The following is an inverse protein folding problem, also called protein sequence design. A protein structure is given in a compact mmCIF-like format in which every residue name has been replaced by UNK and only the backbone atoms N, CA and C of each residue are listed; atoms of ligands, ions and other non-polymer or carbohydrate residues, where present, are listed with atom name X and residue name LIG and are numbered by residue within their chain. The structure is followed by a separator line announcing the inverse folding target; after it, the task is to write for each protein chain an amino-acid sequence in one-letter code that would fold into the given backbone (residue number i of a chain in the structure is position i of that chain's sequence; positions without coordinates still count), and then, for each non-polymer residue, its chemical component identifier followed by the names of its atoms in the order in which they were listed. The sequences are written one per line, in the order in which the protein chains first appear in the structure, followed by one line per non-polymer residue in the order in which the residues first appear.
data_IF_846087794950
#
_entry.id   IF_846087794950
#
_cell.length_a   1.000
_cell.length_b   1.000
_cell.length_c   1.000
_cell.angle_alpha   90.00
_cell.angle_beta   90.00
_cell.angle_gamma   90.00
#
_symmetry.space_group_name_H-M   'P 1'
#
loop_
_entity.id
_entity.type
_entity.pdbx_description
1 polymer ?
#
# COMPACT_ATOMS: atom_id res chain seq x y z
N UNK A 1 14.53 3.77 -10.99
CA UNK A 1 14.20 4.09 -9.73
C UNK A 1 12.69 3.44 -9.06
N UNK A 2 11.91 3.80 -9.62
CA UNK A 2 10.09 3.61 -9.76
C UNK A 2 9.83 1.46 -9.65
N UNK A 3 10.63 1.26 -10.47
CA UNK A 3 10.61 0.00 -10.97
C UNK A 3 11.01 -1.29 -9.83
N UNK A 4 12.52 -0.94 -9.01
CA UNK A 4 13.11 -0.99 -8.11
C UNK A 4 11.74 -1.07 -6.41
N UNK A 5 11.33 0.09 -6.54
CA UNK A 5 10.42 0.32 -5.41
C UNK A 5 9.00 -0.45 -5.62
N UNK A 6 8.49 -0.42 -6.47
CA UNK A 6 7.40 -1.21 -6.50
C UNK A 6 7.44 -2.77 -6.87
N UNK A 7 8.50 -3.32 -7.04
CA UNK A 7 9.00 -4.99 -6.87
C UNK A 7 9.11 -5.15 -4.99
N UNK A 8 9.65 -4.10 -4.93
CA UNK A 8 10.27 -4.22 -3.51
C UNK A 8 8.61 -4.14 -2.72
N UNK A 9 7.72 -3.24 -2.91
CA UNK A 9 6.75 -2.99 -2.22
C UNK A 9 5.91 -4.91 -2.25
N UNK A 10 5.91 -4.88 -3.65
CA UNK A 10 4.85 -6.54 -4.11
C UNK A 10 5.96 -7.51 -3.34
N UNK A 11 6.73 -7.62 -3.44
CA UNK A 11 7.68 -8.34 -2.48
C UNK A 11 7.27 -8.66 -1.25
N UNK A 12 7.22 -7.72 -0.45
CA UNK A 12 6.89 -7.11 0.95
C UNK A 12 5.49 -7.52 1.10
N UNK A 13 4.56 -6.99 0.30
CA UNK A 13 3.15 -7.68 0.32
C UNK A 13 2.70 -9.18 -0.12
N UNK A 14 3.75 -10.03 -0.60
CA UNK A 14 3.50 -11.05 -0.70
C UNK A 14 4.08 -12.27 0.42
N UNK A 15 4.94 -11.60 1.21
CA UNK A 15 5.73 -12.10 2.18
C UNK A 15 4.92 -12.11 3.38
N UNK A 16 3.91 -10.83 3.28
CA UNK A 16 3.07 -10.27 4.46
C UNK A 16 1.43 -11.02 4.15
N UNK A 17 1.24 -11.56 3.15
CA UNK A 17 0.32 -12.67 2.16
C UNK A 17 -0.50 -11.70 2.32
N UNK A 18 -0.47 -10.37 1.61
CA UNK A 18 -1.70 -9.45 1.24
C UNK A 18 -2.20 -9.75 0.19
N UNK A 19 -3.66 -9.56 -0.01
CA UNK A 19 -4.32 -10.08 -1.11
C UNK A 19 -4.27 -8.43 -1.60
N UNK A 20 -3.34 -8.46 -2.95
CA UNK A 20 -3.83 -7.19 -4.38
C UNK A 20 -3.68 -7.63 -5.62
N UNK A 21 -4.01 -6.50 -6.17
CA UNK A 21 -4.58 -6.66 -7.51
C UNK A 21 -3.54 -5.52 -7.79
N UNK A 22 -2.88 -5.75 -9.09
CA UNK A 22 -1.65 -4.33 -9.68
C UNK A 22 -2.19 -3.94 -11.47
N UNK A 23 -2.64 -2.88 -11.31
CA UNK A 23 -3.59 -2.20 -12.41
C UNK A 23 -2.42 -1.00 -12.73
N UNK A 24 -1.53 -1.18 -14.04
CA UNK A 24 -0.76 -0.13 -14.21
C UNK A 24 0.36 0.01 -13.17
N UNK A 25 0.29 1.55 -12.46
CA UNK A 25 1.03 2.10 -11.49
C UNK A 25 0.16 2.34 -10.56
N UNK A 26 -0.71 1.33 -10.16
CA UNK A 26 -1.47 1.07 -8.89
C UNK A 26 -1.23 -0.16 -8.32
N UNK A 27 -1.45 -0.11 -6.53
CA UNK A 27 -1.64 -1.78 -6.07
C UNK A 27 -2.82 -1.46 -5.63
N UNK A 28 -3.88 -2.07 -5.98
CA UNK A 28 -4.89 -1.75 -4.77
C UNK A 28 -5.09 -3.39 -4.10
N UNK A 29 -5.14 -2.94 -2.72
CA UNK A 29 -5.54 -3.88 -1.58
C UNK A 29 -6.63 -4.12 -0.95
N UNK A 30 -7.53 -5.12 -0.44
CA UNK A 30 -9.05 -5.25 0.28
C UNK A 30 -8.62 -3.41 1.16
N UNK A 31 -7.95 -2.98 1.50
CA UNK A 31 -8.06 -1.92 2.38
C UNK A 31 -7.74 -0.39 1.82
N UNK A 32 -7.06 -0.61 1.00
CA UNK A 32 -6.26 0.78 0.46
C UNK A 32 -5.64 0.54 -1.05
N UNK A 33 -5.47 1.91 -1.76
CA UNK A 33 -4.62 1.55 -3.12
C UNK A 33 -3.78 2.81 -2.72
N UNK A 34 -2.57 1.66 -3.32
CA UNK A 34 -1.66 2.34 -3.61
C UNK A 34 -1.17 2.91 -4.83
N UNK A 35 -0.83 4.11 -5.03
CA UNK A 35 -0.32 5.03 -6.42
C UNK A 35 0.71 5.14 -6.63
N UNK A 36 2.18 4.76 -7.54
CA UNK A 36 3.09 5.04 -7.35
C UNK A 36 3.22 6.21 -8.36
N UNK A 37 3.61 7.41 -7.83
CA UNK A 37 4.17 8.39 -8.61
C UNK A 37 5.49 9.03 -8.68
N UNK A 38 5.62 9.98 -9.52
CA UNK A 38 7.35 10.35 -10.01
C UNK A 38 7.98 10.19 -8.62
N UNK A 39 7.41 10.75 -7.43
CA UNK A 39 8.47 11.24 -6.40
C UNK A 39 8.28 10.72 -5.16
N UNK A 40 6.96 9.91 -5.19
CA UNK A 40 6.36 9.43 -3.84
C UNK A 40 5.26 8.29 -4.14
N UNK A 41 4.86 7.34 -3.25
CA UNK A 41 3.94 6.66 -2.69
C UNK A 41 2.38 7.72 -1.99
N UNK A 42 1.42 7.18 -3.33
CA UNK A 42 0.52 7.55 -3.03
C UNK A 42 -0.65 6.63 -1.86
N UNK A 43 -0.78 6.57 -0.93
CA UNK A 43 -1.86 6.04 -0.15
C UNK A 43 -3.23 5.95 -0.16
N UNK A 44 -4.28 5.90 -0.35
CA UNK A 44 -5.07 6.19 -0.75
C UNK A 44 -6.16 5.23 -0.07
N UNK A 45 -6.82 5.41 1.03
CA UNK A 45 -8.18 4.43 2.07
C UNK A 45 -9.23 5.29 1.87
N UNK A 46 -10.26 4.28 2.00
CA UNK A 46 -11.91 4.56 2.39
C UNK A 46 -11.70 5.68 3.55
N UNK A 47 -12.75 6.52 3.32
CA UNK A 47 -12.67 7.29 4.91
C UNK A 47 -11.71 8.37 5.11
N UNK A 48 -10.57 7.50 4.63
CA UNK A 48 -9.31 8.30 5.49
C UNK A 48 -8.92 9.74 4.40
N UNK A 49 -7.95 10.24 5.16
CA UNK A 49 -7.03 11.15 3.84
C UNK A 49 -5.98 10.49 3.17
N UNK A 50 -5.48 11.18 2.12
CA UNK A 50 -4.56 10.31 1.21
C UNK A 50 -3.35 10.65 1.98
N UNK A 51 -2.32 9.83 2.03
CA UNK A 51 -0.98 10.07 2.62
C UNK A 51 -0.19 9.60 1.44
N UNK A 52 0.69 10.75 1.48
CA UNK A 52 1.54 10.70 0.41
C UNK A 52 2.88 10.19 1.54
N UNK A 53 3.88 9.43 0.90
CA UNK A 53 5.44 8.79 1.12
C UNK A 53 6.14 8.89 0.16
N UNK A 54 7.03 9.78 0.39
CA UNK A 54 8.43 10.36 -0.35
C UNK A 54 9.72 8.75 -0.49
N UNK A 55 9.46 8.32 -1.70
CA UNK A 55 10.33 7.37 -1.54
C UNK A 55 12.10 7.49 -1.07
N UNK A 56 12.49 8.40 -0.75
CA UNK A 56 13.26 8.81 0.67
C UNK A 56 13.34 8.01 1.58
N UNK A 57 11.96 8.04 2.01
CA UNK A 57 11.18 7.66 3.55
C UNK A 57 10.37 6.90 3.56
N UNK A 58 10.29 5.67 2.32
CA UNK A 58 9.57 4.67 2.33
C UNK A 58 9.63 3.99 3.55
N UNK A 59 8.64 3.34 4.31
CA UNK A 59 8.73 2.62 5.42
C UNK A 59 7.60 1.29 5.37
N UNK A 60 8.07 0.16 5.11
CA UNK A 60 7.85 -1.32 4.63
C UNK A 60 6.22 -1.46 5.84
N UNK A 61 7.19 -1.61 7.28
CA UNK A 61 6.56 -1.48 8.27
C UNK A 61 4.86 -0.44 8.20
N UNK A 62 5.01 0.71 8.18
CA UNK A 62 4.31 2.02 8.07
C UNK A 62 3.51 1.58 7.27
N UNK A 63 3.92 1.04 5.75
CA UNK A 63 2.51 0.58 4.70
C UNK A 63 1.85 -0.47 5.15
N UNK A 64 2.51 -1.63 5.83
CA UNK A 64 1.71 -2.41 6.28
C UNK A 64 0.90 -2.25 7.15
N UNK A 65 1.25 -1.69 8.58
CA UNK A 65 0.35 -1.03 9.36
C UNK A 65 -0.60 0.25 8.49
N UNK A 66 -0.47 0.59 7.57
CA UNK A 66 -1.62 1.35 7.14
C UNK A 66 -2.33 0.44 6.11
N UNK A 67 -2.47 -0.30 5.70
CA UNK A 67 -2.49 -1.61 4.81
C UNK A 67 -4.00 -2.95 5.95
N UNK A 68 -3.34 -3.27 7.04
CA UNK A 68 -3.84 -4.07 7.96
C UNK A 68 -4.19 -3.13 9.35
N UNK A 69 -4.18 -1.76 9.80
CA UNK A 69 -5.34 -1.49 10.41
C UNK A 69 -6.34 -1.28 10.31
N UNK A 70 -6.75 -1.69 9.54
CA UNK A 70 -8.47 -1.74 8.91
C UNK A 70 -8.86 -3.03 8.60
N UNK A 71 -8.28 -4.02 8.89
CA UNK A 71 -8.36 -5.57 9.11
C UNK A 71 -9.62 -5.64 10.63
N UNK A 72 -9.28 -5.64 11.32
CA UNK A 72 -9.79 -5.72 12.59
C UNK A 72 -11.03 -4.88 12.87
N UNK A 73 -11.50 -4.47 11.35
CA UNK A 73 -13.29 -4.04 11.38
C UNK A 73 -13.63 -5.43 10.75
N UNK A 74 -13.22 -6.62 10.98
CA UNK A 74 -14.87 -7.39 10.49
C UNK A 74 -15.71 -7.71 11.42
N UNK A 75 -17.08 -6.96 11.08
CA UNK A 75 -18.04 -7.09 11.92
C UNK A 75 -18.70 -8.40 11.26
N UNK A 76 -18.10 -9.75 12.23
CA UNK A 76 -19.01 -10.87 12.47
C UNK A 76 -20.47 -10.54 12.97
N UNK A 77 -21.23 -10.08 11.38
CA UNK A 77 -22.72 -10.26 12.08
C UNK A 77 -23.09 -11.79 11.75
#
# INVERSE_FOLDING_TARGET
MMISIRNRILAFLDLAHCQYKVEGNTITTSSAVLAFTADHLSIRREGKPERLMPYEKLNMDKILFLLTAQADKTPTH
#
